data_IF_850575114098
#
_entry.id   IF_850575114098
#
_cell.length_a   1.000
_cell.length_b   1.000
_cell.length_c   1.000
_cell.angle_alpha   90.00
_cell.angle_beta   90.00
_cell.angle_gamma   90.00
#
_symmetry.space_group_name_H-M   'P 1'
#
loop_
_entity.id
_entity.type
_entity.pdbx_description
1 polymer ?
#
# COMPACT_ATOMS: atom_id res chain seq x y z
N UNK A 1 -11.69 -4.42 22.84
CA UNK A 1 -10.64 -5.84 23.04
C UNK A 1 -9.75 -6.34 22.32
N UNK A 2 -8.87 -6.49 22.15
CA UNK A 2 -7.59 -7.08 21.62
C UNK A 2 -8.11 -8.52 21.48
N UNK A 3 -7.76 -9.40 20.10
CA UNK A 3 -8.00 -10.78 20.37
C UNK A 3 -6.54 -11.28 19.97
N UNK A 4 -6.36 -12.40 20.64
CA UNK A 4 -4.86 -13.24 20.48
C UNK A 4 -4.98 -13.66 19.49
N UNK A 5 -4.24 -14.05 18.87
CA UNK A 5 -3.40 -14.51 16.86
C UNK A 5 -2.51 -15.43 17.15
N UNK A 6 -2.83 -16.98 16.97
CA UNK A 6 -2.09 -17.88 17.03
C UNK A 6 -1.54 -18.14 15.35
N UNK A 7 -0.49 -17.71 15.26
CA UNK A 7 0.01 -17.80 14.39
C UNK A 7 1.34 -18.54 13.79
N UNK A 8 1.24 -20.05 13.05
CA UNK A 8 3.06 -20.36 12.56
C UNK A 8 3.75 -19.59 12.18
N UNK A 9 5.12 -19.38 12.65
CA UNK A 9 5.71 -18.65 11.87
C UNK A 9 7.21 -20.00 12.16
N UNK A 10 7.51 -19.77 10.31
CA UNK A 10 8.99 -20.37 9.68
C UNK A 10 9.82 -20.56 11.07
N UNK A 11 10.94 -21.70 10.69
CA UNK A 11 11.65 -21.68 12.01
C UNK A 11 12.99 -20.65 11.60
N UNK A 12 13.51 -20.90 10.07
CA UNK A 12 14.06 -19.67 9.83
C UNK A 12 14.03 -18.14 10.72
N UNK A 13 12.55 -17.81 10.53
CA UNK A 13 12.04 -16.82 10.63
C UNK A 13 11.93 -16.62 12.03
N UNK A 14 11.72 -17.56 12.74
CA UNK A 14 11.58 -17.54 14.28
C UNK A 14 13.16 -16.84 14.49
N UNK A 15 14.09 -17.60 14.00
CA UNK A 15 15.23 -17.23 14.43
C UNK A 15 15.87 -15.94 14.57
N UNK A 16 15.95 -15.53 13.70
CA UNK A 16 15.56 -13.90 12.92
C UNK A 16 14.77 -13.34 13.61
N UNK A 17 13.92 -13.16 13.98
CA UNK A 17 13.09 -12.73 15.07
C UNK A 17 13.54 -12.41 16.30
N UNK A 18 14.01 -13.62 16.88
CA UNK A 18 15.06 -13.74 18.30
C UNK A 18 15.71 -13.00 18.24
N UNK A 19 17.10 -12.39 17.26
CA UNK A 19 18.05 -11.99 17.21
C UNK A 19 17.67 -10.54 17.05
N UNK A 20 16.27 -10.06 16.65
CA UNK A 20 15.79 -8.18 17.25
C UNK A 20 15.28 -8.28 17.60
N UNK A 21 14.77 -9.10 18.29
CA UNK A 21 14.03 -8.84 19.58
C UNK A 21 15.29 -8.49 20.38
N UNK A 22 16.24 -9.13 20.80
CA UNK A 22 17.40 -9.47 21.31
C UNK A 22 18.40 -7.70 21.46
N UNK A 23 18.50 -7.42 20.26
CA UNK A 23 18.96 -6.13 19.18
C UNK A 23 18.23 -4.96 20.01
N UNK A 24 16.77 -5.15 19.82
CA UNK A 24 15.83 -3.80 19.80
C UNK A 24 15.06 -3.48 21.03
N UNK A 25 15.22 -5.22 21.92
CA UNK A 25 14.83 -4.69 23.25
C UNK A 25 12.98 -4.63 23.68
N UNK A 26 12.99 -5.60 22.09
CA UNK A 26 11.25 -5.57 21.96
C UNK A 26 10.67 -6.48 21.91
N UNK A 27 9.51 -6.60 21.68
CA UNK A 27 8.62 -8.24 22.17
C UNK A 27 8.33 -8.37 20.43
N UNK A 28 8.39 -9.89 19.96
CA UNK A 28 8.03 -10.05 18.46
C UNK A 28 6.85 -10.05 18.54
N UNK A 29 5.70 -9.66 19.37
CA UNK A 29 4.18 -9.25 18.79
C UNK A 29 3.84 -7.87 18.18
N UNK A 30 5.20 -7.18 18.19
CA UNK A 30 5.42 -5.69 18.21
C UNK A 30 5.56 -5.78 16.83
N UNK A 31 6.53 -6.85 16.21
CA UNK A 31 7.36 -6.44 14.58
C UNK A 31 6.00 -7.29 14.35
N UNK A 32 5.59 -8.12 14.74
CA UNK A 32 4.50 -8.89 13.42
C UNK A 32 3.25 -8.07 13.76
N UNK A 33 2.87 -7.24 14.87
CA UNK A 33 1.94 -6.42 14.62
C UNK A 33 1.81 -5.11 13.60
N UNK A 34 3.34 -4.95 13.68
CA UNK A 34 3.50 -3.51 12.97
C UNK A 34 3.43 -3.91 11.31
N UNK A 35 4.23 -5.75 10.72
CA UNK A 35 3.96 -5.89 10.09
C UNK A 35 2.72 -5.80 9.02
N UNK A 36 1.93 -6.90 9.50
CA UNK A 36 0.75 -6.93 9.72
C UNK A 36 0.16 -5.31 9.13
N UNK A 37 0.45 -4.59 9.92
CA UNK A 37 -0.38 -3.13 9.73
C UNK A 37 0.11 -2.56 8.16
N UNK A 38 1.19 -2.75 8.19
CA UNK A 38 2.01 -2.42 7.12
C UNK A 38 1.51 -3.03 5.69
N UNK A 39 1.17 -4.28 5.85
CA UNK A 39 0.62 -5.11 4.84
C UNK A 39 -0.99 -4.62 4.06
N UNK A 40 -1.84 -4.57 5.40
CA UNK A 40 -2.96 -4.07 5.24
C UNK A 40 -3.03 -2.61 4.89
N UNK A 41 -2.03 -1.76 5.02
CA UNK A 41 -2.51 -0.11 4.49
C UNK A 41 -1.64 -0.75 3.15
N UNK A 42 -0.84 -1.18 2.42
CA UNK A 42 -0.14 -1.48 1.00
C UNK A 42 -1.43 -2.11 0.12
N UNK A 43 -2.33 -3.54 0.92
CA UNK A 43 -3.36 -4.17 0.28
C UNK A 43 -4.34 -2.87 -0.15
N UNK A 44 -4.67 -1.91 1.07
CA UNK A 44 -5.70 -1.35 0.69
C UNK A 44 -5.59 -0.04 -0.31
N UNK A 45 -4.59 0.27 -0.64
CA UNK A 45 -3.97 1.09 -1.85
C UNK A 45 -3.83 0.54 -2.76
N UNK A 46 -3.25 -0.70 -2.79
CA UNK A 46 -3.13 -1.20 -4.43
C UNK A 46 -4.77 -1.55 -4.49
N UNK A 47 -5.98 -2.28 -3.60
CA UNK A 47 -7.50 -2.26 -3.88
C UNK A 47 -7.87 -0.79 -4.52
N UNK A 48 -7.49 0.23 -3.88
CA UNK A 48 -8.00 1.80 -4.32
C UNK A 48 -7.56 1.76 -6.02
N UNK A 49 -6.12 1.47 -6.38
CA UNK A 49 -5.68 1.92 -7.53
C UNK A 49 -6.01 0.76 -8.57
N UNK A 50 -6.64 -0.21 -8.20
CA UNK A 50 -7.38 -1.30 -8.90
C UNK A 50 -8.72 -0.59 -8.96
N UNK A 51 -9.52 -0.14 -8.06
CA UNK A 51 -10.98 0.15 -8.48
C UNK A 51 -10.39 1.57 -9.33
N UNK A 52 -9.51 2.23 -9.30
CA UNK A 52 -9.68 3.83 -9.32
C UNK A 52 -9.50 3.37 -11.28
N UNK A 53 -8.57 2.60 -11.68
CA UNK A 53 -7.72 2.18 -12.83
C UNK A 53 -9.20 1.64 -13.44
N UNK A 54 -9.96 0.58 -12.91
CA UNK A 54 -11.05 0.05 -13.38
C UNK A 54 -12.44 0.60 -13.61
N UNK A 55 -12.50 1.80 -12.56
CA UNK A 55 -13.23 2.86 -12.94
C UNK A 55 -13.06 3.60 -14.34
N UNK A 56 -11.84 3.93 -14.53
CA UNK A 56 -11.06 4.80 -15.64
C UNK A 56 -11.14 3.96 -17.18
N UNK A 57 -11.50 2.70 -16.70
CA UNK A 57 -10.88 2.23 -18.17
C UNK A 57 -11.68 2.20 -19.61
N UNK A 58 -12.70 2.88 -18.96
CA UNK A 58 -13.26 3.03 -20.48
C UNK A 58 -13.42 4.98 -21.13
N UNK A 59 -12.81 5.65 -20.07
CA UNK A 59 -12.50 7.01 -20.17
C UNK A 59 -11.68 7.30 -21.83
N UNK A 60 -12.62 8.21 -22.45
CA UNK A 60 -11.86 8.60 -23.70
C UNK A 60 -10.62 9.07 -23.72
N UNK A 61 -9.80 8.72 -24.25
CA UNK A 61 -8.10 9.45 -24.08
C UNK A 61 -8.27 10.62 -25.19
N UNK A 62 -7.63 11.66 -24.76
CA UNK A 62 -7.38 12.53 -25.73
C UNK A 62 -5.98 13.04 -25.95
N UNK A 63 -5.59 13.03 -26.91
CA UNK A 63 -3.90 13.63 -27.48
C UNK A 63 -3.50 14.87 -26.85
N UNK A 64 -2.28 15.22 -26.53
CA UNK A 64 -2.21 16.70 -25.55
C UNK A 64 -1.84 17.53 -26.45
N UNK A 65 -1.68 17.94 -27.95
CA UNK A 65 -2.17 18.77 -28.46
C UNK A 65 -3.74 19.09 -28.35
N UNK A 66 -4.63 18.24 -28.30
CA UNK A 66 -6.36 18.40 -28.57
C UNK A 66 -6.49 19.01 -26.84
N UNK A 67 -5.73 18.52 -25.54
CA UNK A 67 -5.95 18.85 -24.49
C UNK A 67 -5.58 20.38 -24.36
N UNK A 68 -3.95 20.61 -24.79
CA UNK A 68 -3.57 22.15 -24.77
C UNK A 68 -4.26 23.21 -25.68
N UNK A 69 -4.94 22.75 -26.63
CA UNK A 69 -6.18 23.49 -27.32
C UNK A 69 -7.38 23.80 -25.94
N UNK A 70 -7.72 22.48 -25.48
CA UNK A 70 -8.71 23.04 -24.76
C UNK A 70 -8.62 23.72 -23.54
N UNK A 71 -7.18 23.35 -23.21
CA UNK A 71 -6.76 24.64 -21.85
C UNK A 71 -6.85 25.97 -22.69
N UNK A 72 -5.92 26.19 -23.87
CA UNK A 72 -6.09 27.97 -24.39
C UNK A 72 -7.27 28.35 -23.99
N UNK A 73 -8.66 26.95 -24.92
CA UNK A 73 -10.14 27.77 -24.92
C UNK A 73 -10.35 28.20 -23.71
N UNK A 74 -9.68 27.60 -22.31
CA UNK A 74 -10.41 27.68 -21.34
C UNK A 74 -9.40 29.41 -20.31
N UNK A 75 -8.93 30.09 -21.06
CA UNK A 75 -7.74 31.10 -21.07
C UNK A 75 -6.82 30.39 -19.61
N UNK A 76 -6.45 28.93 -19.75
CA UNK A 76 -5.46 28.50 -19.51
C UNK A 76 -4.07 28.64 -20.39
N UNK A 77 -2.91 29.01 -19.55
CA UNK A 77 -1.85 28.93 -20.25
C UNK A 77 -0.71 27.64 -19.94
N UNK A 78 -0.76 27.31 -21.11
CA UNK A 78 -0.09 25.75 -21.18
C UNK A 78 1.07 25.98 -22.29
#
# INVERSE_FOLDING_TARGET
>A
MSKLLAVRIPEDLIGELHNLRKLRGTVISHFVTEAITEKMAEMKEETADIALITARKHESSVSEKEWNKRLKHKGISV
#
